data_IF_923625293843
#
_entry.id   IF_923625293843
#
_cell.length_a   1.000
_cell.length_b   1.000
_cell.length_c   1.000
_cell.angle_alpha   90.00
_cell.angle_beta   90.00
_cell.angle_gamma   90.00
#
_symmetry.space_group_name_H-M   'P 1'
#
loop_
_entity.id
_entity.type
_entity.pdbx_description
1 polymer ?
#
# COMPACT_ATOMS: atom_id res chain seq x y z
N UNK A 1 -21.16 1.70 53.39
CA UNK A 1 -21.23 1.41 51.90
C UNK A 1 -19.74 1.45 51.20
N UNK A 2 -19.87 0.32 50.00
CA UNK A 2 -18.64 0.29 49.12
C UNK A 2 -18.99 0.73 47.91
N UNK A 3 -18.02 1.43 47.42
CA UNK A 3 -18.30 1.70 45.58
C UNK A 3 -16.96 1.92 45.28
N UNK A 4 -15.96 0.46 45.13
CA UNK A 4 -15.28 0.43 44.42
C UNK A 4 -15.50 0.67 42.92
N UNK A 5 -14.84 2.00 42.14
CA UNK A 5 -14.87 2.05 40.88
C UNK A 5 -14.02 1.80 39.86
N UNK A 6 -14.03 0.51 39.43
CA UNK A 6 -13.98 -0.03 38.72
C UNK A 6 -13.56 0.45 36.84
N UNK A 7 -12.48 1.44 37.41
CA UNK A 7 -12.36 1.82 35.94
C UNK A 7 -11.41 0.75 34.81
N UNK A 8 -11.97 -0.26 33.72
CA UNK A 8 -11.57 -1.24 33.19
C UNK A 8 -11.33 -0.46 31.84
N UNK A 9 -10.03 0.34 31.19
CA UNK A 9 -9.57 0.19 30.75
C UNK A 9 -9.31 -0.66 29.46
N UNK A 10 -10.55 -0.87 29.01
CA UNK A 10 -10.40 -1.71 27.77
C UNK A 10 -9.55 -0.76 26.94
N UNK A 11 -8.27 -1.39 26.41
CA UNK A 11 -7.40 -1.50 25.36
C UNK A 11 -8.24 -2.00 24.16
N UNK A 12 -8.60 -1.30 22.91
CA UNK A 12 -9.17 -0.87 22.07
C UNK A 12 -8.18 -2.35 21.36
N UNK A 13 -8.52 -3.23 21.01
CA UNK A 13 -6.72 -3.72 20.17
C UNK A 13 -6.63 -2.56 18.68
N UNK A 14 -5.13 -2.45 18.66
CA UNK A 14 -4.93 -1.34 17.22
C UNK A 14 -5.33 -2.28 16.19
N UNK A 15 -5.99 -1.45 15.62
CA UNK A 15 -7.09 -2.43 14.78
C UNK A 15 -5.68 -2.96 12.91
N UNK A 16 -5.50 -3.55 13.29
CA UNK A 16 -5.07 -4.62 12.45
C UNK A 16 -5.35 -4.87 10.62
N UNK A 17 -4.23 -4.18 10.19
CA UNK A 17 -4.42 -4.33 8.79
C UNK A 17 -4.50 -5.57 8.04
N UNK A 18 -5.46 -5.30 7.49
CA UNK A 18 -6.23 -6.60 6.75
C UNK A 18 -5.73 -6.58 5.45
N UNK A 19 -4.95 -6.97 4.93
CA UNK A 19 -4.58 -6.90 3.48
C UNK A 19 -6.11 -7.43 2.45
N UNK A 20 -6.19 -7.20 1.27
CA UNK A 20 -6.70 -7.42 0.30
C UNK A 20 -5.63 -8.31 -0.49
N UNK A 21 -5.37 -9.62 -0.63
CA UNK A 21 -4.52 -10.63 -1.00
C UNK A 21 -4.07 -10.22 -2.25
N UNK A 22 -5.28 -9.54 -3.12
CA UNK A 22 -5.31 -9.46 -4.67
C UNK A 22 -4.74 -8.71 -5.04
N UNK A 23 -4.79 -7.26 -4.03
CA UNK A 23 -4.53 -6.00 -4.52
C UNK A 23 -2.62 -5.87 -3.70
N UNK A 24 -2.60 -6.89 -2.53
CA UNK A 24 -1.39 -7.22 -2.15
C UNK A 24 -0.41 -7.46 -3.20
N UNK A 25 -0.98 -8.08 -3.52
CA UNK A 25 -0.01 -9.16 -5.00
C UNK A 25 0.19 -8.11 -6.01
N UNK A 26 -0.56 -7.73 -6.37
CA UNK A 26 -0.66 -6.46 -7.63
C UNK A 26 0.54 -5.63 -7.80
N UNK A 27 0.64 -5.04 -6.00
CA UNK A 27 1.78 -4.36 -5.46
C UNK A 27 2.89 -4.43 -5.71
N UNK A 28 2.88 -6.09 -5.47
CA UNK A 28 4.22 -7.01 -5.42
C UNK A 28 4.67 -6.98 -6.68
N UNK A 29 3.71 -7.38 -7.56
CA UNK A 29 4.37 -7.87 -9.04
C UNK A 29 4.49 -6.26 -9.72
N UNK A 30 4.35 -5.27 -9.32
CA UNK A 30 4.24 -3.52 -9.65
C UNK A 30 5.99 -3.23 -9.33
N UNK A 31 6.35 -3.36 -7.92
CA UNK A 31 7.58 -3.21 -7.29
C UNK A 31 8.32 -3.70 -7.89
N UNK A 32 8.17 -5.47 -7.47
CA UNK A 32 9.15 -6.75 -8.63
C UNK A 32 9.35 -6.28 -10.13
N UNK A 33 8.50 -5.95 -11.15
CA UNK A 33 8.58 -5.31 -12.69
C UNK A 33 9.22 -3.58 -12.44
N UNK A 34 9.33 -2.88 -11.20
CA UNK A 34 9.95 -2.03 -11.31
C UNK A 34 11.96 -2.11 -10.84
N UNK A 35 11.71 -3.11 -10.18
CA UNK A 35 13.18 -3.98 -9.43
C UNK A 35 13.87 -4.49 -10.58
N UNK A 36 13.07 -5.00 -11.78
CA UNK A 36 13.70 -5.56 -12.48
C UNK A 36 14.13 -4.65 -13.34
N UNK A 37 13.68 -3.44 -13.82
CA UNK A 37 14.00 -2.68 -14.90
C UNK A 37 15.27 -1.71 -13.81
N UNK A 38 15.08 -1.96 -12.75
CA UNK A 38 16.41 -0.95 -11.86
C UNK A 38 17.34 -1.82 -12.15
N UNK A 39 17.42 -3.17 -12.35
CA UNK A 39 18.68 -4.16 -12.25
C UNK A 39 19.56 -4.51 -13.32
N UNK A 40 18.36 -4.08 -14.62
CA UNK A 40 18.58 -4.02 -15.91
C UNK A 40 19.12 -3.11 -16.41
N UNK A 41 19.27 -1.91 -15.71
CA UNK A 41 20.14 -0.17 -15.62
C UNK A 41 18.95 0.37 -16.37
N UNK A 42 17.40 0.01 -16.21
CA UNK A 42 16.56 1.22 -16.82
C UNK A 42 16.43 1.86 -15.82
N UNK A 43 14.93 3.22 -16.12
CA UNK A 43 14.45 3.98 -15.27
C UNK A 43 13.70 3.66 -14.07
N UNK A 44 13.45 3.71 -13.14
CA UNK A 44 12.99 2.93 -12.10
C UNK A 44 11.79 4.28 -10.93
N UNK A 45 11.04 3.64 -10.20
CA UNK A 45 10.14 4.82 -9.27
C UNK A 45 10.87 4.62 -8.34
N UNK A 46 11.12 3.56 -7.52
CA UNK A 46 11.47 3.03 -5.56
C UNK A 46 12.50 2.58 -6.20
N UNK A 47 13.08 3.59 -4.57
CA UNK A 47 14.17 3.10 -4.13
C UNK A 47 14.82 1.76 -4.14
N UNK A 48 16.04 1.18 -3.75
CA UNK A 48 15.89 -0.55 -3.70
C UNK A 48 16.99 -0.38 -2.97
N UNK A 49 17.64 -0.90 -1.82
CA UNK A 49 19.07 -1.21 -0.75
C UNK A 49 19.76 -2.25 -2.33
N UNK A 50 21.29 -1.05 -2.21
CA UNK A 50 22.23 -1.72 -3.02
C UNK A 50 22.37 -3.55 -2.78
N UNK A 51 22.24 -4.14 -1.97
CA UNK A 51 22.42 -5.43 -1.49
C UNK A 51 20.46 -6.25 -1.47
N UNK A 52 19.90 -5.39 -1.89
CA UNK A 52 18.20 -5.82 -2.54
C UNK A 52 18.41 -7.12 -3.44
N UNK A 53 17.59 -8.46 -2.95
CA UNK A 53 17.19 -9.30 -3.82
C UNK A 53 15.81 -9.63 -3.91
N UNK A 54 15.64 -10.26 -5.11
CA UNK A 54 13.66 -10.38 -4.97
C UNK A 54 13.09 -11.08 -3.91
N UNK A 55 14.15 -11.82 -3.59
CA UNK A 55 13.48 -13.00 -2.06
C UNK A 55 13.25 -11.85 -0.74
N UNK A 56 14.23 -10.87 -0.51
CA UNK A 56 14.27 -10.03 0.31
C UNK A 56 13.26 -8.82 0.30
N UNK A 57 12.89 -8.69 -0.69
CA UNK A 57 11.87 -7.64 -1.58
C UNK A 57 10.76 -7.35 -1.17
N UNK A 58 10.46 -9.09 -1.60
CA UNK A 58 8.68 -9.85 -1.42
C UNK A 58 8.48 -10.04 0.11
N UNK A 59 9.74 -10.87 0.72
CA UNK A 59 9.68 -10.73 2.72
C UNK A 59 9.39 -9.39 3.10
N UNK A 60 9.81 -8.40 2.98
CA UNK A 60 10.24 -7.20 3.21
C UNK A 60 8.30 -6.29 2.65
N UNK A 61 8.06 -6.40 1.25
CA UNK A 61 6.48 -6.45 0.96
C UNK A 61 5.24 -6.90 1.77
N UNK A 62 5.63 -8.24 1.81
CA UNK A 62 4.92 -9.01 3.03
C UNK A 62 4.30 -8.86 4.49
N UNK A 63 5.74 -8.25 4.82
CA UNK A 63 6.00 -7.87 6.41
C UNK A 63 5.13 -6.43 6.19
N UNK A 64 5.63 -5.22 5.21
CA UNK A 64 5.31 -3.65 5.32
C UNK A 64 3.56 -4.38 5.00
N UNK A 65 2.79 -4.82 3.93
CA UNK A 65 1.73 -5.63 4.24
C UNK A 65 1.04 -6.28 5.46
N UNK A 66 1.42 -7.08 6.11
CA UNK A 66 0.99 -6.93 7.38
C UNK A 66 -0.05 -6.14 8.11
N UNK A 67 1.07 -5.34 7.93
CA UNK A 67 0.58 -3.81 9.05
C UNK A 67 0.82 -4.05 10.80
N UNK A 68 1.88 -5.06 10.48
CA UNK A 68 2.44 -5.29 12.12
C UNK A 68 4.35 -5.05 11.71
N UNK A 69 4.73 -4.58 11.15
CA UNK A 69 6.10 -3.83 10.88
C UNK A 69 6.25 -2.46 9.86
N UNK A 70 5.66 -1.63 9.95
CA UNK A 70 5.75 -0.22 9.20
C UNK A 70 6.86 0.15 8.54
N UNK A 71 7.87 -0.52 9.34
CA UNK A 71 9.23 -0.10 8.78
C UNK A 71 10.29 -1.32 7.88
N UNK A 72 9.43 -2.20 8.08
CA UNK A 72 10.02 -3.87 7.07
C UNK A 72 10.50 -2.90 5.70
N UNK A 73 9.29 -2.39 4.99
CA UNK A 73 9.93 -1.65 4.10
C UNK A 73 10.62 -0.23 3.71
N UNK A 74 11.94 -0.09 3.46
CA UNK A 74 13.07 0.91 3.63
C UNK A 74 12.51 1.72 2.54
N UNK A 75 11.65 2.47 2.29
CA UNK A 75 11.45 3.44 1.01
C UNK A 75 10.97 4.41 1.78
N UNK A 76 11.07 5.94 0.73
CA UNK A 76 10.97 7.16 1.51
C UNK A 76 9.09 7.40 1.45
N UNK A 77 8.53 8.10 2.20
CA UNK A 77 7.73 8.37 2.61
C UNK A 77 6.81 8.13 1.30
N UNK A 78 6.96 9.02 0.33
CA UNK A 78 6.23 9.62 -0.48
C UNK A 78 5.84 8.05 -1.53
N UNK A 79 7.08 7.07 -1.58
CA UNK A 79 6.93 6.07 -1.96
C UNK A 79 6.14 5.24 -1.67
N UNK A 80 6.09 5.13 -0.07
CA UNK A 80 4.92 4.42 0.71
C UNK A 80 3.57 4.65 0.39
N UNK A 81 3.40 6.26 -0.21
CA UNK A 81 2.30 6.60 0.06
C UNK A 81 1.92 6.03 -1.54
N UNK A 82 2.62 6.02 -2.78
CA UNK A 82 2.59 5.78 -3.96
C UNK A 82 2.30 4.44 -4.26
N UNK A 83 2.91 3.86 -3.25
CA UNK A 83 2.79 2.16 -3.40
C UNK A 83 1.00 1.74 -2.66
N UNK A 84 0.38 2.73 -1.78
CA UNK A 84 -0.43 2.35 -1.25
C UNK A 84 -2.03 2.74 -1.83
N UNK A 85 -1.41 4.42 -2.91
CA UNK A 85 -2.21 4.84 -3.94
C UNK A 85 -2.50 3.28 -4.91
N UNK A 86 -1.48 2.39 -5.85
CA UNK A 86 -2.01 1.39 -6.17
C UNK A 86 -2.45 0.13 -5.93
N UNK A 87 -2.36 -0.09 -4.02
CA UNK A 87 -3.23 -1.13 -3.53
C UNK A 87 -4.76 -0.28 -3.48
N UNK A 88 -4.63 0.85 -3.12
CA UNK A 88 -6.12 1.29 -2.79
C UNK A 88 -6.94 1.27 -4.31
N UNK A 89 -6.25 1.46 -5.91
CA UNK A 89 -6.91 1.21 -6.40
C UNK A 89 -7.13 -0.17 -7.18
N UNK A 90 -6.46 -0.87 -7.05
CA UNK A 90 -6.31 -2.43 -7.05
C UNK A 90 -7.57 -3.02 -6.12
N UNK A 91 -7.79 -2.57 -5.09
CA UNK A 91 -9.26 -3.02 -4.16
C UNK A 91 -10.25 -2.62 -4.94
N UNK A 92 -10.01 -1.71 -5.67
CA UNK A 92 -11.67 -0.87 -6.45
C UNK A 92 -11.58 -1.63 -7.22
N UNK A 93 -10.90 -2.08 -7.80
CA UNK A 93 -11.27 -2.65 -9.43
C UNK A 93 -11.73 -4.10 -9.83
N UNK A 94 -12.69 -3.98 -10.47
CA UNK A 94 -13.14 -5.18 -10.71
C UNK A 94 -12.46 -6.88 -10.42
N UNK A 95 -13.01 -7.87 -9.74
CA UNK A 95 -11.92 -9.01 -10.02
C UNK A 95 -11.86 -9.86 -11.09
N UNK A 96 -12.32 -9.34 -12.07
CA UNK A 96 -12.13 -9.75 -13.81
C UNK A 96 -11.02 -8.89 -14.44
N UNK A 97 -10.25 -7.33 -14.03
CA UNK A 97 -9.53 -6.51 -14.05
C UNK A 97 -8.00 -7.40 -14.83
N UNK A 98 -7.63 -6.71 -15.99
CA UNK A 98 -6.88 -7.44 -16.81
C UNK A 98 -5.14 -7.45 -15.65
N UNK A 99 -5.18 -6.37 -14.79
CA UNK A 99 -4.36 -6.02 -13.97
C UNK A 99 -3.86 -7.19 -12.59
N UNK A 100 -4.74 -8.52 -12.70
CA UNK A 100 -4.15 -9.58 -11.63
C UNK A 100 -4.40 -10.38 -12.53
N UNK A 101 -3.98 -10.45 -14.12
CA UNK A 101 -3.25 -11.55 -14.66
C UNK A 101 -1.85 -11.03 -15.30
N UNK A 102 -2.02 -10.15 -15.74
CA UNK A 102 -0.72 -8.98 -16.29
C UNK A 102 -0.78 -7.64 -16.11
N UNK A 103 0.44 -7.15 -15.48
CA UNK A 103 0.81 -5.78 -14.80
C UNK A 103 0.84 -5.16 -16.61
N UNK A 104 1.66 -5.92 -17.26
CA UNK A 104 2.10 -4.91 -18.27
C UNK A 104 1.07 -5.02 -20.17
N UNK A 105 -0.30 -5.98 -18.98
CA UNK A 105 -1.43 -5.46 -19.97
C UNK A 105 -1.68 -4.12 -20.54
N UNK A 106 -1.85 -3.59 -21.66
CA UNK A 106 -2.46 -2.01 -21.63
C UNK A 106 -3.68 -1.72 -21.24
N UNK A 107 -4.52 -3.05 -20.89
CA UNK A 107 -5.81 -2.20 -20.24
C UNK A 107 -5.71 -2.67 -18.68
N UNK A 108 -4.54 -2.59 -18.11
CA UNK A 108 -4.32 -3.05 -16.89
C UNK A 108 -4.26 -1.59 -16.21
N UNK A 109 -3.27 -0.53 -17.23
CA UNK A 109 -3.00 1.04 -17.18
C UNK A 109 -4.23 1.53 -17.32
N UNK A 110 -5.59 1.28 -18.43
CA UNK A 110 -7.06 1.91 -18.19
C UNK A 110 -7.18 1.50 -16.87
N UNK A 111 -7.62 0.17 -16.13
CA UNK A 111 -8.39 0.40 -14.84
C UNK A 111 -7.73 0.64 -14.15
N UNK A 112 -6.17 0.95 -13.95
CA UNK A 112 -5.61 1.39 -12.71
C UNK A 112 -5.64 3.27 -12.52
N UNK A 113 -5.70 3.51 -14.00
CA UNK A 113 -5.66 5.24 -14.20
C UNK A 113 -6.81 5.43 -13.66
N UNK A 114 -8.20 5.25 -14.39
CA UNK A 114 -9.46 5.08 -13.53
C UNK A 114 -9.69 5.63 -11.93
N UNK A 115 -8.68 4.80 -11.44
CA UNK A 115 -8.91 4.83 -10.03
C UNK A 115 -7.98 5.38 -9.38
N UNK A 116 -6.86 6.14 -10.19
CA UNK A 116 -5.79 6.75 -9.57
C UNK A 116 -6.34 8.28 -9.75
N UNK A 117 -7.00 8.72 -10.79
CA UNK A 117 -7.62 9.82 -10.98
C UNK A 117 -8.89 9.58 -9.83
N UNK A 118 -9.36 9.67 -9.41
CA UNK A 118 -10.28 9.00 -8.28
C UNK A 118 -9.87 9.86 -7.05
N UNK A 119 -8.76 8.69 -6.59
CA UNK A 119 -7.60 9.53 -6.08
C UNK A 119 -7.40 10.95 -5.61
N UNK A 120 -6.81 11.46 -6.61
CA UNK A 120 -6.75 12.87 -7.17
C UNK A 120 -7.69 13.59 -6.77
N UNK A 121 -8.79 13.18 -6.92
CA UNK A 121 -10.32 14.02 -6.81
C UNK A 121 -10.83 13.62 -5.19
N UNK A 122 -9.77 13.36 -4.45
CA UNK A 122 -9.97 13.42 -3.21
C UNK A 122 -11.46 12.34 -2.83
N UNK A 123 -11.37 11.25 -3.15
CA UNK A 123 -12.59 10.34 -3.11
C UNK A 123 -12.52 9.79 -1.79
N UNK A 124 -13.55 9.85 -1.23
CA UNK A 124 -13.56 10.17 0.07
C UNK A 124 -13.35 7.89 0.96
N UNK A 125 -13.60 7.84 0.42
CA UNK A 125 -13.07 5.96 0.09
C UNK A 125 -11.56 6.09 0.53
N UNK A 126 -11.07 6.54 -0.80
CA UNK A 126 -9.51 6.76 -0.76
C UNK A 126 -9.18 7.31 0.60
N UNK A 127 -9.39 8.37 0.88
CA UNK A 127 -8.95 9.09 2.82
C UNK A 127 -8.84 8.32 3.60
N UNK A 128 -10.30 7.68 3.82
CA UNK A 128 -10.65 6.64 4.61
C UNK A 128 -9.80 5.59 5.06
N UNK A 129 -9.14 4.65 3.79
CA UNK A 129 -8.57 3.99 3.74
C UNK A 129 -7.72 4.22 4.00
N UNK A 130 -6.81 5.25 3.34
CA UNK A 130 -5.65 5.50 3.84
C UNK A 130 -5.50 6.33 5.42
N UNK A 131 -6.35 6.86 6.09
CA UNK A 131 -6.00 7.41 7.65
C UNK A 131 -5.97 5.74 8.19
N UNK A 132 -6.86 4.99 7.60
CA UNK A 132 -6.67 3.69 8.72
C UNK A 132 -5.77 2.31 8.61
N UNK A 133 -4.86 2.92 6.96
CA UNK A 133 -3.63 2.08 7.07
C UNK A 133 -2.38 3.07 7.63
N UNK A 134 -2.68 4.56 7.84
CA UNK A 134 -1.68 4.92 8.21
C UNK A 134 -0.54 4.77 9.32
N UNK A 135 -1.19 4.58 10.48
CA UNK A 135 -0.56 4.01 11.53
C UNK A 135 0.29 2.48 11.40
N UNK A 136 -0.63 1.46 10.74
CA UNK A 136 -0.06 0.32 10.30
C UNK A 136 0.86 0.35 9.70
N UNK A 137 1.05 0.51 7.98
CA UNK A 137 1.91 0.85 7.32
C UNK A 137 2.72 2.31 6.91
N UNK A 138 2.84 2.76 8.24
CA UNK A 138 3.73 3.75 8.25
C UNK A 138 3.60 4.76 7.46
N UNK A 139 2.87 5.04 6.78
CA UNK A 139 2.41 6.28 6.00
C UNK A 139 2.86 7.62 6.25
N UNK A 140 2.79 8.31 5.05
CA UNK A 140 3.21 9.89 6.06
C UNK A 140 1.62 10.47 5.75
N UNK A 141 1.72 11.52 6.67
CA UNK A 141 0.21 12.56 6.58
C UNK A 141 -0.12 12.73 4.99
N UNK A 142 -1.26 12.54 4.69
CA UNK A 142 -1.92 13.03 3.47
C UNK A 142 -1.86 14.45 3.32
N UNK A 143 -1.04 14.93 2.24
CA UNK A 143 -0.76 16.11 1.89
C UNK A 143 -2.06 16.71 0.90
N UNK A 144 -3.21 17.10 1.15
CA UNK A 144 -4.60 16.99 0.91
C UNK A 144 -4.51 18.37 -0.34
N UNK A 145 -4.10 18.10 -1.54
CA UNK A 145 -3.92 18.99 -2.74
C UNK A 145 -5.11 20.16 -2.19
N UNK A 146 -4.86 21.18 -1.59
CA UNK A 146 -5.87 22.35 -1.46
C UNK A 146 -6.27 22.81 -3.07
N UNK A 147 -6.89 22.49 -3.67
CA UNK A 147 -7.24 22.81 -5.68
C UNK A 147 -8.19 24.23 -5.23
#
# INVERSE_FOLDING_TARGET
MLVALCVLAWDAPAQSFAANAKAARFVSEVVMNDFHTAQAGGGYVFSYDSHETEATLSTRLDRWFSGTDPHALTMEPAEKQALFSFYWAATMMPASSPCFRDIADPACGEDLSKWMARELDDDPRFIRAYESAKKPLGLPPLERNAH
#
